data_IF_601329776284
#
_entry.id   IF_601329776284
#
_cell.length_a   1.000
_cell.length_b   1.000
_cell.length_c   1.000
_cell.angle_alpha   90.00
_cell.angle_beta   90.00
_cell.angle_gamma   90.00
#
_symmetry.space_group_name_H-M   'P 1'
#
loop_
_entity.id
_entity.type
_entity.pdbx_description
1 polymer ?
#
# COMPACT_ATOMS: atom_id res chain seq x y z
N UNK A 1 -25.16 37.76 3.67
CA UNK A 1 -24.52 36.98 4.47
C UNK A 1 -25.06 35.97 5.63
N UNK A 2 -26.41 35.38 5.59
CA UNK A 2 -26.37 34.70 6.79
C UNK A 2 -26.20 33.91 7.59
N UNK A 3 -26.01 34.15 8.88
CA UNK A 3 -24.80 33.47 9.83
C UNK A 3 -25.57 31.51 9.71
N UNK A 4 -26.75 31.49 8.51
CA UNK A 4 -26.81 30.21 8.40
C UNK A 4 -26.53 29.58 7.69
N UNK A 5 -25.50 30.29 6.50
CA UNK A 5 -25.02 30.02 5.08
C UNK A 5 -23.81 29.54 5.81
N UNK A 6 -23.47 30.55 6.69
CA UNK A 6 -21.70 30.02 7.90
C UNK A 6 -21.92 28.80 8.20
N UNK A 7 -22.76 28.20 8.70
CA UNK A 7 -22.77 27.02 9.68
C UNK A 7 -22.66 25.91 8.78
N UNK A 8 -23.73 25.87 7.14
CA UNK A 8 -23.53 25.01 6.50
C UNK A 8 -22.46 24.84 5.65
N UNK A 9 -21.77 26.18 5.38
CA UNK A 9 -20.40 26.36 4.66
C UNK A 9 -19.19 25.45 5.85
N UNK A 10 -19.02 25.87 7.14
CA UNK A 10 -18.55 25.03 8.03
C UNK A 10 -19.04 23.37 8.39
N UNK A 11 -19.62 23.53 8.00
CA UNK A 11 -20.31 22.07 8.35
C UNK A 11 -20.27 21.10 6.88
N UNK A 12 -20.10 21.40 5.42
CA UNK A 12 -19.49 21.00 4.42
C UNK A 12 -18.16 20.54 4.80
N UNK A 13 -17.32 22.00 5.03
CA UNK A 13 -15.89 21.42 5.29
C UNK A 13 -15.67 20.54 5.78
N UNK A 14 -15.76 20.25 7.13
CA UNK A 14 -15.44 19.20 8.21
C UNK A 14 -16.29 17.97 7.55
N UNK A 15 -17.10 17.81 6.86
CA UNK A 15 -17.65 16.43 6.40
C UNK A 15 -16.67 16.27 5.19
N UNK A 16 -16.10 16.91 4.23
CA UNK A 16 -14.97 16.76 3.42
C UNK A 16 -13.63 16.51 4.08
N UNK A 17 -13.25 17.11 4.77
CA UNK A 17 -11.99 16.43 5.59
C UNK A 17 -12.07 15.26 6.25
N UNK A 18 -12.71 14.73 6.46
CA UNK A 18 -13.46 13.65 7.65
C UNK A 18 -13.56 12.32 6.45
N UNK A 19 -13.68 12.63 4.75
CA UNK A 19 -13.64 11.21 4.01
C UNK A 19 -12.30 10.64 3.64
N UNK A 20 -11.66 10.11 4.80
CA UNK A 20 -10.66 9.31 4.70
C UNK A 20 -11.18 8.14 3.43
N UNK A 21 -11.03 8.36 2.01
CA UNK A 21 -11.31 7.37 1.08
C UNK A 21 -10.13 5.70 2.27
N UNK A 22 -10.76 4.84 2.74
CA UNK A 22 -9.99 3.93 3.27
C UNK A 22 -10.03 3.11 1.23
N UNK A 23 -8.17 3.11 0.86
CA UNK A 23 -8.09 2.72 0.21
C UNK A 23 -8.00 1.24 -0.06
N UNK A 24 -8.71 0.26 -0.18
CA UNK A 24 -8.68 -0.99 0.11
C UNK A 24 -7.94 -1.34 -0.93
N UNK A 25 -6.57 -1.98 -0.15
CA UNK A 25 -5.50 -2.52 -1.14
C UNK A 25 -5.60 -3.66 -1.35
N UNK A 26 -4.76 -3.49 -2.42
CA UNK A 26 -4.38 -4.95 -3.36
C UNK A 26 -3.60 -5.37 -3.22
N UNK A 27 -3.10 -6.90 -3.39
CA UNK A 27 -2.10 -7.66 -3.20
C UNK A 27 -2.27 -8.61 -3.83
N UNK A 28 -0.69 -8.91 -3.89
CA UNK A 28 -0.52 -10.84 -4.45
C UNK A 28 -0.75 -11.56 -3.26
N UNK A 29 -1.00 -12.81 -3.56
CA UNK A 29 -1.07 -13.99 -2.47
C UNK A 29 -0.71 -15.29 -3.20
N UNK A 30 0.29 -15.30 -2.46
CA UNK A 30 0.64 -16.89 -2.90
C UNK A 30 1.20 -17.45 -1.96
N UNK A 31 1.51 -18.91 -1.12
CA UNK A 31 1.89 -19.24 -0.22
C UNK A 31 3.33 -20.30 -0.77
N UNK A 32 4.03 -20.51 -0.72
CA UNK A 32 5.38 -21.14 -1.07
C UNK A 32 5.67 -21.63 -2.35
N UNK A 33 5.24 -20.33 -2.97
CA UNK A 33 5.01 -20.66 -4.44
C UNK A 33 6.95 -21.02 -5.09
N UNK A 34 7.15 -21.35 -5.99
CA UNK A 34 8.37 -21.58 -6.68
C UNK A 34 8.47 -20.71 -7.88
N UNK A 35 7.18 -20.52 -8.20
CA UNK A 35 7.63 -19.62 -9.46
C UNK A 35 6.83 -18.27 -8.98
N UNK A 36 6.97 -17.35 -10.08
CA UNK A 36 6.24 -15.50 -9.55
C UNK A 36 4.87 -16.09 -9.32
N UNK A 37 4.57 -15.41 -8.50
CA UNK A 37 2.72 -15.36 -8.24
C UNK A 37 1.95 -14.18 -8.92
N UNK A 38 0.99 -14.84 -9.46
CA UNK A 38 0.32 -13.86 -10.36
C UNK A 38 -1.28 -13.83 -9.61
N UNK A 39 -1.84 -14.59 -8.96
CA UNK A 39 -3.57 -14.43 -7.95
C UNK A 39 -2.82 -12.90 -7.17
N UNK A 40 -3.86 -12.16 -7.14
CA UNK A 40 -4.42 -10.88 -6.63
C UNK A 40 -5.59 -11.08 -5.74
N UNK A 41 -5.94 -10.44 -5.08
CA UNK A 41 -6.83 -10.24 -4.19
C UNK A 41 -6.79 -8.76 -3.13
N UNK A 42 -7.86 -8.33 -3.32
CA UNK A 42 -8.48 -6.94 -2.03
C UNK A 42 -8.34 -7.13 -0.80
N UNK A 43 -7.15 -7.05 -0.03
CA UNK A 43 -7.26 -7.02 1.39
C UNK A 43 -8.32 -6.44 1.99
N UNK A 44 -8.15 -6.95 3.28
CA UNK A 44 -9.43 -6.62 4.28
C UNK A 44 -8.85 -5.28 4.84
N UNK A 45 -9.71 -4.49 5.34
CA UNK A 45 -9.62 -3.13 6.04
C UNK A 45 -8.31 -3.17 7.52
N UNK A 46 -8.17 -4.42 7.97
CA UNK A 46 -7.74 -4.80 8.71
C UNK A 46 -6.30 -4.91 8.13
N UNK A 47 -5.77 -4.53 7.16
CA UNK A 47 -4.69 -5.26 6.53
C UNK A 47 -4.32 -4.07 5.58
N UNK A 48 -3.13 -3.39 6.46
CA UNK A 48 -2.85 -2.23 5.73
C UNK A 48 -1.63 -2.59 5.00
N UNK A 49 -1.02 -3.82 4.57
CA UNK A 49 0.10 -3.34 3.82
C UNK A 49 0.29 -5.21 2.75
N UNK A 50 0.88 -4.78 1.59
CA UNK A 50 1.42 -6.41 1.32
C UNK A 50 2.93 -6.71 1.85
N UNK A 51 2.74 -7.97 2.10
CA UNK A 51 3.55 -8.68 2.61
C UNK A 51 4.30 -9.67 1.36
N UNK A 52 6.03 -9.45 1.56
CA UNK A 52 6.95 -10.72 0.41
C UNK A 52 7.86 -11.51 1.35
N UNK A 53 7.57 -12.86 1.32
CA UNK A 53 8.86 -13.43 1.97
C UNK A 53 9.79 -14.21 0.87
N UNK A 54 10.69 -14.08 0.69
CA UNK A 54 11.70 -14.82 0.06
C UNK A 54 12.35 -15.56 0.90
N UNK A 55 12.44 -17.40 0.72
CA UNK A 55 13.69 -17.65 1.14
C UNK A 55 14.82 -18.40 -0.73
N UNK A 56 15.54 -19.32 -0.42
CA UNK A 56 16.11 -19.75 -1.18
C UNK A 56 15.07 -19.96 -2.97
N UNK A 57 14.21 -21.27 -2.32
CA UNK A 57 13.75 -21.34 -3.53
C UNK A 57 12.19 -20.96 -3.47
N UNK A 58 11.57 -20.41 -2.64
CA UNK A 58 10.01 -20.25 -2.50
C UNK A 58 9.94 -18.68 -2.14
N UNK A 59 8.62 -18.34 -2.73
CA UNK A 59 8.12 -16.94 -2.07
C UNK A 59 7.18 -17.25 -1.28
N UNK A 60 6.76 -16.11 -0.80
CA UNK A 60 5.18 -16.27 -0.13
C UNK A 60 4.60 -14.66 0.11
N UNK A 61 3.79 -14.47 -0.29
CA UNK A 61 2.74 -13.36 -0.56
C UNK A 61 1.79 -13.50 -0.53
N UNK A 62 1.43 -11.99 0.71
CA UNK A 62 -0.40 -11.90 1.13
C UNK A 62 -0.19 -10.64 1.65
N UNK A 63 -1.32 -10.54 2.08
CA UNK A 63 -1.87 -9.15 3.07
C UNK A 63 -1.56 -9.01 4.27
N UNK A 64 -1.12 -8.23 5.18
CA UNK A 64 -0.51 -8.39 6.25
C UNK A 64 -0.79 -6.61 6.84
N UNK A 65 -0.45 -6.48 8.00
CA UNK A 65 -0.09 -5.05 8.56
C UNK A 65 1.05 -5.14 8.56
N UNK A 66 0.58 -3.69 8.43
CA UNK A 66 2.21 -2.62 8.42
C UNK A 66 2.90 -3.12 10.07
N UNK A 67 1.98 -2.87 10.76
CA UNK A 67 2.29 -2.87 12.70
C UNK A 67 3.21 -3.98 12.84
N UNK A 68 3.27 -5.79 12.00
CA UNK A 68 3.68 -6.78 12.04
C UNK A 68 4.81 -6.81 11.04
N UNK A 69 5.46 -5.90 10.73
CA UNK A 69 5.98 -5.88 9.55
C UNK A 69 7.63 -6.13 9.95
N UNK A 70 7.96 -5.78 11.38
CA UNK A 70 9.34 -6.02 11.94
C UNK A 70 9.70 -7.57 11.85
N UNK A 71 11.09 -7.81 11.07
CA UNK A 71 11.34 -9.09 10.93
C UNK A 71 11.26 -10.03 11.77
N UNK A 72 11.23 -9.98 13.31
CA UNK A 72 10.87 -10.96 14.35
C UNK A 72 9.99 -11.37 14.00
N UNK A 73 9.02 -10.44 14.06
CA UNK A 73 7.39 -10.77 14.01
C UNK A 73 7.23 -11.60 12.39
N UNK A 74 7.45 -11.33 11.62
CA UNK A 74 7.49 -11.84 10.62
C UNK A 74 8.04 -13.53 10.60
N UNK A 75 9.21 -13.60 11.09
CA UNK A 75 10.01 -15.08 11.91
C UNK A 75 9.34 -15.90 12.42
N UNK A 76 8.68 -15.25 13.88
CA UNK A 76 7.52 -16.10 14.43
C UNK A 76 6.82 -16.46 13.69
N UNK A 77 5.71 -15.46 13.21
CA UNK A 77 3.97 -16.17 12.81
C UNK A 77 4.24 -17.03 11.15
N UNK A 78 5.43 -16.55 10.99
CA UNK A 78 6.03 -17.90 9.41
C UNK A 78 6.41 -19.10 9.76
N UNK A 79 7.20 -19.23 11.01
CA UNK A 79 8.22 -20.30 11.44
C UNK A 79 9.09 -20.48 10.08
N UNK A 80 9.94 -18.91 10.10
CA UNK A 80 11.28 -18.88 9.22
C UNK A 80 12.72 -18.44 9.69
N UNK A 81 13.51 -18.96 9.71
CA UNK A 81 14.42 -18.13 9.92
C UNK A 81 15.52 -17.52 8.80
N UNK A 82 16.11 -18.31 8.10
CA UNK A 82 16.88 -17.16 6.99
C UNK A 82 15.97 -16.79 5.77
N UNK A 83 15.51 -15.88 5.83
CA UNK A 83 14.65 -15.19 4.93
C UNK A 83 14.48 -13.79 4.33
N UNK A 84 14.47 -13.32 3.79
CA UNK A 84 14.25 -11.41 3.10
C UNK A 84 12.53 -11.30 3.13
N UNK A 85 12.25 -10.19 3.94
CA UNK A 85 11.13 -9.52 3.32
C UNK A 85 10.98 -8.63 2.91
N UNK A 86 9.50 -7.75 2.93
CA UNK A 86 9.32 -6.79 2.18
C UNK A 86 7.68 -5.84 1.97
N UNK A 87 7.93 -5.21 3.06
CA UNK A 87 6.32 -4.86 3.24
C UNK A 87 6.53 -3.63 2.79
N UNK A 88 5.06 -3.14 1.82
CA UNK A 88 4.95 -1.87 1.39
C UNK A 88 3.35 -1.64 1.28
N UNK A 89 2.74 -0.75 1.32
CA UNK A 89 1.49 -0.53 1.60
C UNK A 89 1.19 0.51 -0.02
N UNK A 90 0.95 -0.33 -0.79
CA UNK A 90 0.48 0.34 -2.66
C UNK A 90 0.15 -0.64 -3.40
N UNK A 91 -1.04 -0.57 -4.22
CA UNK A 91 -1.29 -1.60 -4.86
C UNK A 91 -0.70 -2.63 -5.78
N UNK A 92 -1.00 -3.76 -5.28
CA UNK A 92 0.54 -4.78 -5.87
C UNK A 92 2.11 -4.67 -5.80
N UNK A 93 2.48 -4.17 -4.88
CA UNK A 93 3.91 -3.64 -4.69
C UNK A 93 4.82 -4.60 -3.99
N UNK A 94 4.01 -5.58 -3.42
CA UNK A 94 4.66 -7.11 -3.15
C UNK A 94 5.10 -8.11 -4.35
N UNK A 95 5.18 -7.42 -5.48
CA UNK A 95 5.36 -8.18 -6.95
C UNK A 95 6.84 -8.95 -6.41
N UNK A 96 6.97 -9.64 -7.20
CA UNK A 96 8.42 -10.19 -7.09
C UNK A 96 9.52 -8.91 -8.09
N UNK A 97 10.61 -7.95 -7.78
CA UNK A 97 11.39 -7.99 -8.52
C UNK A 97 11.57 -8.80 -9.68
N UNK A 98 10.98 -8.66 -10.48
CA UNK A 98 11.72 -8.86 -12.15
C UNK A 98 12.66 -8.14 -12.35
N UNK A 99 14.09 -8.78 -12.76
CA UNK A 99 15.48 -7.94 -12.52
C UNK A 99 15.30 -6.74 -13.89
N UNK A 100 14.39 -6.21 -13.49
CA UNK A 100 14.33 -4.54 -14.25
C UNK A 100 14.38 -3.60 -13.22
N UNK A 101 15.68 -3.28 -13.22
CA UNK A 101 15.61 -1.98 -12.54
C UNK A 101 15.34 -0.70 -13.13
N UNK A 102 13.86 -0.71 -13.06
CA UNK A 102 13.62 0.68 -13.53
C UNK A 102 13.03 1.62 -12.11
N UNK A 103 14.73 2.13 -12.11
CA UNK A 103 14.79 4.03 -11.44
C UNK A 103 13.43 4.47 -12.09
N UNK A 104 12.10 4.97 -11.00
CA UNK A 104 11.48 5.84 -11.17
C UNK A 104 11.97 6.86 -12.12
N UNK A 105 12.10 7.53 -13.10
CA UNK A 105 12.49 8.95 -13.61
C UNK A 105 11.75 9.41 -12.97
N UNK A 106 11.96 10.67 -11.84
CA UNK A 106 11.46 11.42 -11.38
C UNK A 106 11.05 12.52 -12.40
N UNK A 107 9.90 12.83 -12.75
CA UNK A 107 9.20 13.77 -13.63
C UNK A 107 9.20 14.68 -13.01
N UNK A 108 9.94 15.76 -12.67
CA UNK A 108 9.91 16.76 -11.77
C UNK A 108 9.25 17.88 -12.52
N UNK A 109 8.79 18.34 -10.95
CA UNK A 109 7.18 19.22 -11.25
C UNK A 109 7.10 20.32 -11.99
N UNK A 110 6.38 20.47 -13.35
CA UNK A 110 5.68 21.49 -13.89
C UNK A 110 4.49 21.88 -13.30
N UNK A 111 4.60 23.23 -12.14
CA UNK A 111 3.94 24.09 -11.64
C UNK A 111 2.69 24.02 -12.34
N UNK A 112 1.20 23.88 -11.43
CA UNK A 112 0.30 24.87 -11.85
C UNK A 112 0.52 26.42 -12.16
N UNK A 113 0.91 26.83 -12.90
CA UNK A 113 0.89 28.75 -12.76
C UNK A 113 -0.60 28.97 -13.88
N UNK A 114 -1.60 28.46 -13.60
CA UNK A 114 -2.68 28.79 -14.26
C UNK A 114 -4.12 29.10 -13.71
N UNK A 115 -3.81 29.03 -12.07
CA UNK A 115 -5.25 29.02 -11.27
C UNK A 115 -5.21 30.04 -10.56
N UNK A 116 -4.30 31.46 -11.17
CA UNK A 116 -4.75 32.85 -10.16
C UNK A 116 -4.58 33.58 -11.31
N UNK A 117 -5.29 34.10 -12.12
CA UNK A 117 -5.85 35.36 -12.89
C UNK A 117 -7.74 35.36 -13.33
N UNK A 118 -7.75 35.45 -12.19
CA UNK A 118 -9.57 36.21 -12.63
C UNK A 118 -9.48 37.09 -11.60
#
# INVERSE_FOLDING_TARGET
MDKMNCVLLAAFIILTISCNSSYALRCYICEQSPILCRTNLTCSDEEDACLQIRMIHLRTYKCWKMSKCSKEVVAQEFSVDSFRHLCCQRDFCNKSPSLINTAPLGISAVIVVWMMSL
#
